data_IF_126890008339
#
_entry.id   IF_126890008339
#
_cell.length_a   1.000
_cell.length_b   1.000
_cell.length_c   1.000
_cell.angle_alpha   90.00
_cell.angle_beta   90.00
_cell.angle_gamma   90.00
#
_symmetry.space_group_name_H-M   'P 1'
#
loop_
_entity.id
_entity.type
_entity.pdbx_description
1 polymer ?
#
# COMPACT_ATOMS: atom_id res chain seq x y z
N UNK A 1 -68.72 9.02 8.91
CA UNK A 1 -67.46 7.99 8.31
C UNK A 1 -66.66 8.21 9.02
N UNK A 2 -65.55 7.23 9.74
CA UNK A 2 -63.94 7.60 10.14
C UNK A 2 -63.01 7.32 9.33
N UNK A 3 -62.06 8.31 8.91
CA UNK A 3 -60.76 8.01 7.84
C UNK A 3 -59.34 7.79 8.79
N UNK A 4 -58.62 7.37 8.43
CA UNK A 4 -57.52 6.34 9.21
C UNK A 4 -56.93 7.74 8.80
N UNK A 5 -55.44 8.06 9.45
CA UNK A 5 -54.05 8.49 9.28
C UNK A 5 -53.30 8.05 8.11
N UNK A 6 -54.08 6.55 8.00
CA UNK A 6 -52.88 5.85 6.63
C UNK A 6 -53.99 6.03 5.31
N UNK A 7 -54.75 6.47 5.32
CA UNK A 7 -56.28 6.60 4.49
C UNK A 7 -56.77 7.63 3.82
N UNK A 8 -57.09 8.01 2.74
CA UNK A 8 -58.11 9.02 2.70
C UNK A 8 -59.41 8.66 1.49
N UNK A 9 -60.45 9.38 1.85
CA UNK A 9 -61.79 8.58 0.98
C UNK A 9 -62.64 9.50 0.55
N UNK A 10 -62.70 8.99 -0.70
CA UNK A 10 -63.43 9.81 -2.12
C UNK A 10 -64.84 9.89 -1.76
N UNK A 11 -65.45 10.49 -1.20
CA UNK A 11 -66.82 10.95 -1.52
C UNK A 11 -67.15 11.23 -2.78
N UNK A 12 -67.66 10.29 -3.01
CA UNK A 12 -69.34 10.64 -4.26
C UNK A 12 -70.39 10.99 -4.04
N UNK A 13 -70.80 11.95 -4.95
CA UNK A 13 -72.17 12.48 -4.12
C UNK A 13 -72.92 12.00 -6.10
N UNK A 14 -74.06 10.88 -6.26
CA UNK A 14 -74.92 10.90 -7.22
C UNK A 14 -74.15 10.38 -8.41
N UNK A 15 -72.75 9.72 -7.81
CA UNK A 15 -71.88 9.25 -9.27
C UNK A 15 -71.06 10.31 -9.65
N UNK A 16 -71.04 11.53 -8.84
CA UNK A 16 -70.26 12.69 -8.78
C UNK A 16 -69.29 12.68 -7.73
N UNK A 17 -67.98 13.15 -8.56
CA UNK A 17 -66.95 13.74 -7.36
C UNK A 17 -67.58 14.54 -6.61
N UNK A 18 -67.30 14.58 -5.35
CA UNK A 18 -67.71 15.70 -4.74
C UNK A 18 -66.27 16.03 -3.83
N UNK A 19 -65.38 15.32 -2.64
CA UNK A 19 -64.65 15.62 -2.03
C UNK A 19 -63.76 14.74 -1.69
N UNK A 20 -62.35 15.17 -1.38
CA UNK A 20 -61.65 13.84 -0.69
C UNK A 20 -61.86 14.40 1.09
N UNK A 21 -62.21 13.34 1.42
CA UNK A 21 -62.35 13.54 3.26
C UNK A 21 -61.05 13.51 3.88
N UNK A 22 -60.40 14.12 4.44
CA UNK A 22 -58.86 14.18 5.19
C UNK A 22 -59.15 13.42 6.74
N UNK A 23 -57.81 12.72 7.51
CA UNK A 23 -58.25 11.83 8.67
C UNK A 23 -58.98 12.85 9.77
N UNK A 24 -59.66 11.49 10.27
CA UNK A 24 -60.52 12.14 11.09
C UNK A 24 -62.37 11.61 11.08
N UNK A 25 -63.16 12.61 11.50
CA UNK A 25 -64.39 12.34 11.50
C UNK A 25 -65.26 13.26 10.04
N UNK A 26 -65.44 12.23 9.33
CA UNK A 26 -66.22 13.04 7.84
C UNK A 26 -67.78 12.71 8.00
N UNK A 27 -68.34 13.68 7.69
CA UNK A 27 -70.20 13.76 7.66
C UNK A 27 -70.22 13.08 6.44
N UNK A 28 -71.28 11.84 5.91
CA UNK A 28 -71.72 11.44 4.88
C UNK A 28 -73.18 11.48 4.69
N UNK A 29 -73.93 11.92 3.54
CA UNK A 29 -75.10 11.41 3.54
C UNK A 29 -75.87 10.26 3.08
N UNK A 30 -76.29 8.95 3.96
CA UNK A 30 -76.58 7.77 3.77
C UNK A 30 -77.58 7.78 2.63
N UNK A 31 -77.76 6.97 1.36
CA UNK A 31 -78.12 6.61 0.35
C UNK A 31 -77.69 7.36 -1.06
N UNK A 32 -77.25 9.00 -0.48
CA UNK A 32 -76.55 9.68 -1.71
C UNK A 32 -75.14 9.46 -1.94
N UNK A 33 -74.25 9.30 -0.91
CA UNK A 33 -73.23 9.40 -0.76
C UNK A 33 -72.30 7.91 -0.52
N UNK A 34 -71.81 7.97 -1.84
CA UNK A 34 -70.40 6.59 -1.48
C UNK A 34 -69.19 7.28 -1.28
N UNK A 35 -68.58 6.19 -0.49
CA UNK A 35 -67.51 6.69 -0.16
C UNK A 35 -66.41 5.40 -0.24
N UNK A 36 -65.05 5.95 -0.43
CA UNK A 36 -64.19 4.99 -1.37
C UNK A 36 -62.84 5.54 -0.50
N UNK A 37 -62.61 4.36 0.01
CA UNK A 37 -60.89 4.71 0.74
C UNK A 37 -59.76 4.21 0.05
N UNK A 38 -58.74 4.61 -0.28
CA UNK A 38 -57.61 5.50 -0.80
C UNK A 38 -56.50 4.99 0.10
N UNK A 39 -55.61 4.39 0.04
CA UNK A 39 -54.24 3.80 0.91
C UNK A 39 -53.29 5.07 0.64
N UNK A 40 -52.96 5.49 1.07
CA UNK A 40 -51.70 6.52 0.97
C UNK A 40 -50.13 5.86 1.60
N UNK A 41 -50.49 5.00 2.56
CA UNK A 41 -48.81 3.83 2.87
C UNK A 41 -48.39 3.57 1.44
N UNK A 42 -47.11 3.35 1.96
CA UNK A 42 -46.11 2.78 0.94
C UNK A 42 -46.94 1.36 1.26
N UNK A 43 -47.10 0.53 -0.23
CA UNK A 43 -47.73 -0.68 -0.93
C UNK A 43 -46.75 -1.67 -1.69
N UNK A 44 -46.42 -2.63 -1.53
CA UNK A 44 -45.34 -3.04 -2.85
C UNK A 44 -46.11 -4.12 -3.55
N UNK A 45 -45.89 -4.16 -5.15
CA UNK A 45 -46.45 -5.23 -5.91
C UNK A 45 -45.31 -6.09 -6.52
N UNK A 46 -45.32 -7.35 -6.71
CA UNK A 46 -44.34 -8.34 -7.01
C UNK A 46 -44.63 -8.46 -8.84
N UNK A 47 -43.64 -7.66 -9.56
CA UNK A 47 -43.75 -8.23 -11.09
C UNK A 47 -43.52 -9.62 -11.78
N UNK A 48 -44.66 -10.74 -11.54
CA UNK A 48 -44.65 -11.90 -12.08
C UNK A 48 -43.35 -12.24 -12.44
N UNK A 49 -42.74 -13.25 -12.51
CA UNK A 49 -41.45 -13.73 -13.50
C UNK A 49 -42.28 -13.85 -14.74
N UNK A 50 -41.12 -13.76 -15.53
CA UNK A 50 -41.02 -13.33 -17.00
C UNK A 50 -40.43 -14.33 -18.07
N UNK A 51 -40.21 -15.33 -19.00
CA UNK A 51 -39.33 -14.96 -19.77
C UNK A 51 -38.26 -13.88 -20.52
N UNK A 52 -37.72 -13.16 -20.61
CA UNK A 52 -37.24 -12.17 -21.51
C UNK A 52 -36.08 -12.95 -22.42
N UNK A 53 -35.56 -12.60 -23.61
CA UNK A 53 -34.71 -12.85 -24.36
C UNK A 53 -33.76 -11.37 -24.16
N UNK A 54 -33.02 -11.74 -24.20
CA UNK A 54 -31.60 -10.65 -23.82
C UNK A 54 -30.87 -10.52 -25.51
N UNK A 55 -29.89 -9.21 -25.52
CA UNK A 55 -28.94 -8.78 -26.13
C UNK A 55 -28.33 -9.96 -27.33
N UNK A 56 -27.93 -11.28 -26.47
CA UNK A 56 -26.72 -12.06 -26.79
C UNK A 56 -27.82 -13.56 -26.86
N UNK A 57 -29.42 -13.15 -27.25
CA UNK A 57 -30.21 -14.16 -27.96
C UNK A 57 -30.27 -15.17 -26.53
N UNK A 58 -30.06 -15.00 -25.42
CA UNK A 58 -30.02 -15.74 -24.30
C UNK A 58 -31.67 -15.74 -23.33
N UNK A 59 -32.18 -16.68 -23.18
CA UNK A 59 -33.85 -16.59 -22.27
C UNK A 59 -33.19 -16.01 -20.84
N UNK A 60 -33.63 -15.27 -20.26
CA UNK A 60 -33.84 -15.26 -18.99
C UNK A 60 -34.95 -14.92 -18.23
N UNK A 61 -35.00 -16.01 -17.27
CA UNK A 61 -36.43 -15.47 -16.46
C UNK A 61 -36.14 -13.95 -15.20
N UNK A 62 -36.90 -13.64 -15.45
CA UNK A 62 -36.68 -11.95 -14.24
C UNK A 62 -37.69 -11.95 -13.61
N UNK A 63 -37.78 -11.61 -12.80
CA UNK A 63 -39.04 -10.15 -11.99
C UNK A 63 -38.41 -9.21 -11.15
N UNK A 64 -39.71 -8.69 -10.58
CA UNK A 64 -39.18 -7.47 -9.85
C UNK A 64 -40.31 -6.98 -9.13
N UNK A 65 -39.51 -6.24 -7.78
CA UNK A 65 -40.49 -5.51 -7.12
C UNK A 65 -40.83 -4.20 -7.30
N UNK A 66 -41.82 -3.47 -6.77
CA UNK A 66 -41.94 -2.40 -7.29
C UNK A 66 -42.62 -1.54 -6.10
N UNK A 67 -42.15 -0.55 -5.32
CA UNK A 67 -42.77 0.07 -3.93
C UNK A 67 -43.05 1.30 -4.21
N UNK A 68 -44.46 1.71 -4.13
CA UNK A 68 -45.13 2.73 -4.51
C UNK A 68 -46.41 3.29 -3.61
N UNK A 69 -46.37 4.80 -3.58
CA UNK A 69 -47.61 5.21 -2.80
C UNK A 69 -48.57 5.75 -3.56
N UNK A 70 -49.78 6.33 -2.89
CA UNK A 70 -50.55 7.25 -4.04
C UNK A 70 -50.30 8.62 -2.67
N UNK A 71 -49.79 10.03 -3.93
CA UNK A 71 -49.54 11.16 -3.24
C UNK A 71 -50.74 11.80 -2.51
N UNK A 72 -50.79 12.38 -1.12
CA UNK A 72 -51.75 12.82 -0.36
C UNK A 72 -52.23 14.03 -0.82
N UNK A 73 -52.19 14.58 -2.07
CA UNK A 73 -52.92 15.54 -2.59
C UNK A 73 -54.04 15.26 -2.99
N UNK A 74 -55.32 15.62 -2.69
CA UNK A 74 -56.95 15.20 -3.57
C UNK A 74 -56.77 15.13 -4.81
N UNK A 75 -56.09 15.92 -5.51
CA UNK A 75 -55.81 15.64 -6.70
C UNK A 75 -55.41 14.80 -7.10
N UNK A 76 -54.17 13.79 -6.52
CA UNK A 76 -53.66 12.51 -6.98
C UNK A 76 -54.79 11.30 -6.39
N UNK A 77 -55.16 11.77 -5.31
CA UNK A 77 -56.04 10.52 -4.60
C UNK A 77 -57.58 10.76 -5.98
N UNK A 78 -57.89 11.59 -6.09
CA UNK A 78 -58.64 11.43 -7.40
C UNK A 78 -57.90 11.19 -8.59
N UNK A 79 -56.78 11.46 -9.02
CA UNK A 79 -56.28 10.82 -10.27
C UNK A 79 -56.08 9.31 -9.95
N UNK A 80 -55.73 8.27 -9.25
CA UNK A 80 -55.57 7.27 -8.48
C UNK A 80 -57.12 6.47 -8.53
N UNK A 81 -58.08 6.97 -8.80
CA UNK A 81 -59.48 6.33 -8.73
C UNK A 81 -60.20 6.35 -10.27
N UNK A 82 -59.80 7.55 -10.92
CA UNK A 82 -60.36 7.74 -12.13
C UNK A 82 -59.80 7.40 -13.30
N UNK A 83 -58.51 8.12 -13.11
CA UNK A 83 -57.84 7.89 -14.57
C UNK A 83 -57.20 6.28 -14.87
N UNK A 84 -57.44 5.54 -13.62
CA UNK A 84 -57.17 4.29 -13.93
C UNK A 84 -58.04 3.56 -13.23
N UNK A 85 -58.11 2.21 -14.07
CA UNK A 85 -58.73 1.07 -13.57
C UNK A 85 -58.52 0.65 -11.95
N UNK A 86 -57.33 -0.08 -12.48
CA UNK A 86 -56.54 -0.66 -11.09
C UNK A 86 -54.54 -0.56 -11.36
N UNK A 87 -54.50 0.51 -10.88
CA UNK A 87 -53.06 1.10 -10.74
C UNK A 87 -52.41 -0.27 -10.83
N UNK A 88 -52.40 -1.10 -9.13
CA UNK A 88 -51.73 -2.18 -8.95
C UNK A 88 -51.12 -2.76 -9.91
N UNK A 89 -52.35 -3.44 -10.26
CA UNK A 89 -51.52 -4.40 -12.16
C UNK A 89 -51.19 -3.42 -12.60
N UNK A 90 -51.79 -1.77 -13.31
CA UNK A 90 -51.37 -1.31 -14.27
C UNK A 90 -49.60 -1.21 -14.10
N UNK A 91 -49.11 -0.61 -12.91
CA UNK A 91 -48.24 -0.90 -12.33
C UNK A 91 -47.26 -1.81 -12.97
N UNK A 92 -47.95 -2.99 -12.42
CA UNK A 92 -47.14 -4.84 -12.83
C UNK A 92 -46.75 -4.57 -14.75
N UNK A 93 -48.19 -4.42 -15.18
CA UNK A 93 -47.46 -4.79 -16.71
C UNK A 93 -46.56 -3.36 -17.11
N UNK A 94 -46.63 -2.43 -16.85
CA UNK A 94 -45.95 -1.25 -17.24
C UNK A 94 -44.54 -1.61 -16.73
N UNK A 95 -43.97 -2.49 -15.32
CA UNK A 95 -43.18 -2.64 -15.04
C UNK A 95 -42.23 -3.42 -16.03
N UNK A 96 -43.29 -4.70 -16.39
CA UNK A 96 -43.18 -6.11 -17.06
C UNK A 96 -42.44 -5.60 -18.59
N UNK A 97 -43.06 -4.16 -19.34
CA UNK A 97 -42.79 -4.08 -20.38
C UNK A 97 -41.26 -2.93 -20.21
N UNK A 98 -41.41 -2.45 -19.46
CA UNK A 98 -39.96 -1.72 -19.25
C UNK A 98 -39.08 -2.70 -18.89
N UNK A 99 -39.07 -3.45 -18.13
CA UNK A 99 -38.39 -4.66 -18.15
C UNK A 99 -37.61 -5.31 -19.29
N UNK A 100 -38.80 -5.78 -19.73
CA UNK A 100 -38.38 -6.15 -21.62
C UNK A 100 -37.44 -5.48 -21.86
N UNK A 101 -38.18 -4.19 -22.03
CA UNK A 101 -37.16 -2.99 -23.23
C UNK A 101 -35.31 -3.05 -22.86
N UNK A 102 -35.52 -3.18 -21.13
CA UNK A 102 -34.41 -2.92 -20.89
C UNK A 102 -33.45 -3.81 -20.64
N UNK A 103 -33.95 -4.98 -20.64
CA UNK A 103 -32.72 -5.83 -20.61
C UNK A 103 -32.54 -6.65 -21.97
N UNK A 104 -33.83 -6.45 -22.61
CA UNK A 104 -33.28 -6.70 -24.26
C UNK A 104 -32.51 -5.93 -25.14
N UNK A 105 -32.31 -4.78 -24.59
CA UNK A 105 -30.58 -3.99 -24.94
C UNK A 105 -29.15 -4.31 -24.45
N UNK A 106 -29.47 -5.52 -23.12
CA UNK A 106 -28.23 -5.47 -22.62
C UNK A 106 -27.85 -7.25 -22.62
N UNK A 107 -26.90 -7.74 -23.35
CA UNK A 107 -26.15 -9.10 -22.67
C UNK A 107 -27.11 -9.56 -20.98
N UNK A 108 -26.57 -10.72 -21.03
CA UNK A 108 -27.08 -11.31 -19.71
C UNK A 108 -26.13 -10.73 -18.79
N UNK A 109 -24.73 -10.76 -19.11
CA UNK A 109 -23.39 -10.26 -18.33
C UNK A 109 -23.61 -8.80 -17.81
N UNK A 110 -24.13 -8.17 -18.36
CA UNK A 110 -24.03 -6.41 -18.58
C UNK A 110 -25.32 -6.81 -17.11
N UNK A 111 -26.67 -7.33 -17.80
CA UNK A 111 -27.92 -7.13 -16.79
C UNK A 111 -27.39 -8.26 -15.51
N UNK A 112 -26.80 -9.23 -15.22
CA UNK A 112 -26.12 -9.22 -13.95
C UNK A 112 -25.17 -8.39 -13.12
N UNK A 113 -24.59 -7.79 -13.57
CA UNK A 113 -23.44 -6.47 -13.34
C UNK A 113 -24.23 -5.03 -13.17
N UNK A 114 -25.03 -4.59 -14.33
CA UNK A 114 -25.24 -3.31 -13.81
C UNK A 114 -26.51 -3.24 -13.43
N UNK A 115 -26.84 -3.88 -11.95
CA UNK A 115 -28.39 -3.90 -11.45
C UNK A 115 -28.87 -2.43 -10.77
N UNK A 116 -27.94 -1.79 -10.83
CA UNK A 116 -28.37 -0.68 -10.02
C UNK A 116 -28.60 0.06 -11.35
N UNK A 117 -27.94 0.44 -12.52
CA UNK A 117 -28.44 1.01 -13.37
C UNK A 117 -29.96 0.60 -14.11
N UNK A 118 -30.07 -0.59 -14.51
CA UNK A 118 -31.04 -1.04 -14.46
C UNK A 118 -32.89 -0.88 -13.59
N UNK A 119 -32.10 -0.71 -12.39
CA UNK A 119 -33.19 -0.23 -11.01
C UNK A 119 -33.68 1.41 -11.37
N UNK A 120 -32.10 1.81 -11.95
CA UNK A 120 -32.87 3.57 -12.12
C UNK A 120 -33.59 3.79 -13.12
N UNK A 121 -32.98 2.99 -14.36
CA UNK A 121 -34.10 3.29 -15.85
C UNK A 121 -35.09 2.81 -15.81
N UNK A 122 -35.48 1.69 -14.62
CA UNK A 122 -36.88 1.23 -14.31
C UNK A 122 -37.55 2.11 -13.74
N UNK A 123 -37.37 2.73 -12.62
CA UNK A 123 -37.57 4.07 -11.54
C UNK A 123 -38.07 4.61 -12.97
N UNK A 124 -36.97 5.42 -13.58
CA UNK A 124 -37.29 6.92 -14.03
C UNK A 124 -38.59 6.06 -15.21
N UNK A 125 -38.79 5.80 -15.77
CA UNK A 125 -39.73 5.05 -16.60
C UNK A 125 -41.01 4.70 -15.92
N UNK A 126 -41.36 3.74 -14.82
CA UNK A 126 -42.01 3.96 -14.16
C UNK A 126 -42.73 5.23 -13.35
N UNK A 127 -41.63 5.88 -12.73
CA UNK A 127 -42.03 7.57 -12.23
C UNK A 127 -42.72 8.34 -13.64
N UNK A 128 -42.68 8.76 -14.16
CA UNK A 128 -43.20 9.46 -15.67
C UNK A 128 -44.03 8.84 -16.38
N UNK A 129 -44.10 7.71 -16.13
CA UNK A 129 -45.97 6.82 -16.67
C UNK A 129 -46.79 7.35 -14.86
N UNK A 130 -46.71 6.68 -14.39
CA UNK A 130 -47.23 7.18 -13.38
C UNK A 130 -47.73 8.74 -13.01
N UNK A 131 -47.16 9.75 -13.11
CA UNK A 131 -47.50 10.78 -12.75
C UNK A 131 -48.98 11.15 -12.90
N UNK A 132 -49.39 10.85 -13.97
CA UNK A 132 -50.70 11.02 -14.51
C UNK A 132 -51.75 10.00 -13.84
N UNK A 133 -51.45 8.88 -13.00
CA UNK A 133 -52.24 8.15 -12.62
C UNK A 133 -52.23 8.52 -10.36
N UNK A 134 -51.20 9.86 -10.14
CA UNK A 134 -51.57 10.54 -8.74
C UNK A 134 -50.50 9.47 -8.20
N UNK A 135 -49.80 8.72 -8.56
CA UNK A 135 -48.84 7.41 -7.89
C UNK A 135 -47.41 8.17 -7.68
N UNK A 136 -46.99 7.69 -6.62
CA UNK A 136 -45.20 8.01 -6.78
C UNK A 136 -44.65 6.59 -6.46
N UNK A 137 -43.81 6.16 -7.26
CA UNK A 137 -43.17 5.04 -7.56
C UNK A 137 -41.98 5.69 -6.17
N UNK A 138 -41.95 5.46 -5.11
CA UNK A 138 -40.78 5.22 -4.12
C UNK A 138 -39.38 4.60 -4.65
N UNK A 139 -39.64 2.78 -5.25
CA UNK A 139 -38.47 2.73 -5.48
C UNK A 139 -38.85 1.62 -6.57
N UNK A 140 -37.82 1.02 -7.45
CA UNK A 140 -37.83 -0.32 -8.32
C UNK A 140 -36.79 -1.05 -8.20
N UNK A 141 -36.89 -2.31 -7.90
CA UNK A 141 -35.47 -3.43 -8.04
C UNK A 141 -36.09 -4.58 -8.55
N UNK A 142 -34.80 -4.63 -9.18
CA UNK A 142 -34.54 -5.83 -9.46
C UNK A 142 -34.51 -7.20 -8.87
N UNK A 143 -35.44 -8.31 -8.54
CA UNK A 143 -35.22 -9.06 -7.67
C UNK A 143 -34.28 -10.29 -8.12
N UNK A 144 -34.98 -11.33 -9.24
CA UNK A 144 -33.58 -12.25 -9.73
C UNK A 144 -33.82 -11.93 -11.56
N UNK A 145 -32.65 -12.58 -11.62
CA UNK A 145 -32.25 -13.13 -13.52
C UNK A 145 -31.46 -14.20 -13.56
N UNK A 146 -32.13 -14.91 -13.75
CA UNK A 146 -32.06 -16.32 -14.03
C UNK A 146 -31.95 -17.48 -15.93
N UNK A 147 -31.10 -17.57 -15.87
CA UNK A 147 -30.60 -18.25 -16.96
C UNK A 147 -31.43 -19.82 -17.22
N UNK A 148 -31.78 -20.04 -18.42
CA UNK A 148 -31.70 -21.79 -18.23
C UNK A 148 -30.42 -22.32 -17.63
N UNK A 149 -30.59 -23.73 -16.89
CA UNK A 149 -29.86 -24.67 -16.49
C UNK A 149 -28.31 -24.81 -17.00
N UNK A 150 -28.94 -25.04 -18.79
CA UNK A 150 -27.64 -25.76 -20.13
C UNK A 150 -27.00 -24.10 -20.21
N UNK A 151 -27.34 -22.80 -20.35
CA UNK A 151 -26.67 -21.77 -20.18
C UNK A 151 -25.58 -21.36 -19.25
N UNK A 152 -26.25 -21.69 -17.84
CA UNK A 152 -25.81 -21.40 -16.54
C UNK A 152 -25.06 -22.42 -16.40
N UNK A 153 -24.48 -23.14 -16.73
CA UNK A 153 -23.90 -24.83 -16.67
C UNK A 153 -22.53 -24.13 -17.70
N UNK A 154 -22.65 -23.60 -18.94
CA UNK A 154 -21.87 -23.27 -19.71
C UNK A 154 -21.18 -21.85 -19.48
N UNK A 155 -21.61 -21.04 -18.55
CA UNK A 155 -21.38 -19.31 -18.73
C UNK A 155 -20.60 -20.49 -17.14
N UNK A 156 -20.51 -21.13 -16.27
CA UNK A 156 -19.98 -21.40 -15.06
C UNK A 156 -18.81 -21.81 -15.40
N UNK A 157 -18.43 -22.90 -16.69
CA UNK A 157 -17.44 -23.07 -17.27
C UNK A 157 -16.75 -22.31 -17.69
N UNK A 158 -17.20 -21.16 -18.82
CA UNK A 158 -16.54 -20.07 -19.04
C UNK A 158 -15.31 -19.48 -18.15
N UNK A 159 -16.70 -19.15 -16.90
CA UNK A 159 -16.14 -18.46 -15.53
C UNK A 159 -15.00 -19.46 -15.13
N UNK A 160 -14.87 -19.75 -14.74
CA UNK A 160 -14.14 -20.90 -14.32
C UNK A 160 -12.48 -20.96 -15.35
N UNK A 161 -12.83 -21.28 -16.53
CA UNK A 161 -11.62 -21.21 -17.73
C UNK A 161 -11.34 -19.61 -17.65
N UNK A 162 -11.73 -18.55 -17.71
CA UNK A 162 -11.38 -17.49 -17.56
C UNK A 162 -10.40 -17.33 -16.13
N UNK A 163 -11.12 -17.39 -15.06
CA UNK A 163 -10.71 -17.09 -13.57
C UNK A 163 -9.15 -18.46 -13.53
N UNK A 164 -9.44 -19.03 -14.21
CA UNK A 164 -8.08 -20.43 -14.54
C UNK A 164 -6.65 -19.39 -15.01
N UNK A 165 -7.39 -18.55 -16.21
CA UNK A 165 -6.41 -18.41 -16.96
C UNK A 165 -5.44 -17.36 -16.31
N UNK A 166 -6.17 -16.58 -15.29
CA UNK A 166 -6.19 -15.20 -14.77
C UNK A 166 -5.03 -15.66 -13.70
N UNK A 167 -5.62 -16.56 -12.70
CA UNK A 167 -4.74 -16.92 -11.78
C UNK A 167 -3.19 -17.95 -12.49
N UNK A 168 -3.18 -18.67 -13.56
CA UNK A 168 -2.23 -18.44 -14.13
C UNK A 168 -1.52 -17.44 -14.79
N UNK A 169 -1.93 -16.41 -14.85
CA UNK A 169 -1.26 -15.73 -15.30
C UNK A 169 -0.36 -14.63 -14.25
N UNK A 170 -1.61 -14.22 -13.46
CA UNK A 170 -1.18 -14.18 -11.65
C UNK A 170 -0.14 -14.57 -11.19
N UNK A 171 0.01 -16.14 -10.83
CA UNK A 171 0.94 -16.85 -10.80
C UNK A 171 2.55 -16.55 -11.63
N UNK A 172 2.34 -16.67 -12.47
CA UNK A 172 3.88 -16.55 -13.34
C UNK A 172 4.15 -15.08 -12.93
N UNK A 173 3.51 -14.08 -13.10
CA UNK A 173 3.83 -12.67 -12.87
C UNK A 173 4.38 -12.26 -11.46
N UNK A 174 3.78 -13.30 -10.26
CA UNK A 174 4.06 -13.31 -9.30
C UNK A 174 5.48 -13.83 -8.99
N UNK A 175 5.60 -14.75 -10.02
CA UNK A 175 7.02 -15.99 -10.11
C UNK A 175 8.20 -14.88 -10.29
N UNK A 176 7.81 -14.42 -11.45
CA UNK A 176 8.49 -13.63 -11.93
C UNK A 176 9.17 -12.07 -10.92
N UNK A 177 8.03 -11.47 -10.51
CA UNK A 177 8.79 -10.61 -9.56
C UNK A 177 9.71 -10.90 -8.07
N UNK A 178 9.27 -12.17 -8.07
CA UNK A 178 9.53 -12.92 -6.85
C UNK A 178 11.59 -13.12 -7.16
N UNK A 179 11.78 -13.38 -8.89
CA UNK A 179 12.87 -13.92 -8.80
C UNK A 179 13.71 -13.04 -9.27
N UNK A 180 12.97 -11.99 -9.80
CA UNK A 180 13.48 -10.11 -9.82
C UNK A 180 14.19 -9.53 -8.64
N UNK A 181 13.07 -9.94 -7.44
CA UNK A 181 13.65 -9.45 -6.15
C UNK A 181 14.72 -10.04 -5.58
N UNK A 182 14.32 -11.19 -5.74
CA UNK A 182 15.62 -12.38 -5.29
C UNK A 182 17.01 -12.30 -5.95
N UNK A 183 16.83 -11.89 -6.92
CA UNK A 183 18.12 -11.18 -8.03
C UNK A 183 18.56 -10.16 -7.85
N UNK A 184 17.89 -8.64 -7.41
CA UNK A 184 17.99 -7.64 -6.95
C UNK A 184 18.85 -7.31 -5.26
N UNK A 185 17.98 -8.39 -4.60
CA UNK A 185 18.35 -8.38 -3.38
C UNK A 185 20.13 -9.15 -3.08
N UNK A 186 20.10 -10.27 -4.53
CA UNK A 186 21.51 -10.82 -4.10
C UNK A 186 22.84 -9.92 -4.90
N UNK A 187 22.02 -8.78 -5.47
CA UNK A 187 23.14 -8.10 -6.18
C UNK A 187 23.36 -7.07 -5.06
N UNK A 188 22.56 -6.20 -4.06
CA UNK A 188 22.71 -5.61 -3.43
C UNK A 188 23.75 -6.07 -2.30
N UNK A 189 23.29 -7.44 -1.80
CA UNK A 189 23.93 -7.92 -1.06
C UNK A 189 25.63 -8.14 -0.92
N UNK A 190 26.12 -8.25 -2.41
CA UNK A 190 27.37 -8.58 -3.30
C UNK A 190 28.05 -7.27 -3.28
N UNK A 191 27.25 -6.00 -3.62
CA UNK A 191 27.27 -4.62 -3.35
C UNK A 191 27.96 -4.40 -1.93
N UNK A 192 27.11 -5.13 -1.51
CA UNK A 192 27.18 -4.45 0.65
C UNK A 192 28.20 -4.93 0.83
N UNK A 193 28.85 -6.16 0.25
CA UNK A 193 30.02 -6.70 1.11
C UNK A 193 31.29 -5.87 0.54
N UNK A 194 31.11 -5.83 -0.99
CA UNK A 194 32.49 -5.74 -1.53
C UNK A 194 32.85 -3.86 -1.23
N UNK A 195 31.63 -3.42 -0.69
CA UNK A 195 32.07 -1.81 -0.25
C UNK A 195 32.48 -2.16 0.98
N UNK A 196 31.97 -2.48 1.62
CA UNK A 196 32.26 -3.10 3.34
C UNK A 196 33.81 -3.55 3.51
N UNK A 197 34.28 -4.30 2.29
CA UNK A 197 35.93 -4.87 1.95
C UNK A 197 36.69 -3.61 1.72
N UNK A 198 35.94 -2.71 0.72
CA UNK A 198 37.01 -1.47 0.68
C UNK A 198 37.06 -0.52 1.96
N UNK A 199 36.12 -0.08 2.20
CA UNK A 199 36.22 0.36 3.58
C UNK A 199 36.55 0.07 4.63
N UNK A 200 37.09 -0.74 4.77
CA UNK A 200 37.93 -2.19 5.83
C UNK A 200 39.42 -1.50 5.28
N UNK A 201 39.69 -1.43 3.88
CA UNK A 201 40.74 -2.05 3.43
C UNK A 201 41.33 -0.06 3.77
N UNK A 202 40.66 1.05 3.24
CA UNK A 202 40.79 2.43 3.34
C UNK A 202 40.99 2.45 4.55
N UNK A 203 40.32 1.72 5.56
CA UNK A 203 40.78 2.67 7.31
C UNK A 203 41.67 1.92 7.46
N UNK A 204 42.22 0.29 7.11
CA UNK A 204 43.50 0.26 7.84
C UNK A 204 44.62 0.35 7.18
N UNK A 205 44.17 1.34 5.96
CA UNK A 205 45.48 2.24 4.97
C UNK A 205 45.67 3.40 5.89
N UNK A 206 44.51 3.74 5.91
CA UNK A 206 44.53 5.64 6.63
C UNK A 206 45.32 5.51 8.23
N UNK A 207 44.93 3.83 9.11
CA UNK A 207 45.85 3.54 10.55
C UNK A 207 47.29 3.68 10.09
N UNK A 208 47.27 3.00 8.84
CA UNK A 208 48.73 2.69 9.05
C UNK A 208 49.56 3.73 8.41
N UNK A 209 49.03 4.50 7.80
CA UNK A 209 49.66 6.29 7.45
C UNK A 209 49.54 6.95 9.10
N UNK A 210 48.55 6.92 9.61
CA UNK A 210 48.51 7.34 11.14
C UNK A 210 49.77 7.23 11.56
N UNK A 211 49.81 6.00 12.10
CA UNK A 211 50.82 5.36 12.72
C UNK A 211 52.05 5.62 12.00
N UNK A 212 52.50 5.05 11.33
CA UNK A 212 53.74 5.68 10.43
C UNK A 212 54.04 7.56 10.75
N UNK A 213 53.17 8.08 10.51
CA UNK A 213 53.67 9.38 10.71
C UNK A 213 53.69 9.96 11.61
N UNK A 214 53.35 9.36 12.92
CA UNK A 214 53.39 9.36 14.25
C UNK A 214 54.51 9.19 15.01
N UNK A 215 54.84 7.92 14.42
CA UNK A 215 56.49 7.30 14.50
C UNK A 215 57.34 8.43 13.95
N UNK A 216 57.30 9.01 12.30
CA UNK A 216 57.82 9.80 12.26
C UNK A 216 58.47 11.17 13.05
N UNK A 217 57.21 11.73 13.30
CA UNK A 217 57.41 12.94 13.99
C UNK A 217 58.17 12.50 15.63
N UNK A 218 57.79 11.44 15.98
CA UNK A 218 58.23 11.11 16.97
C UNK A 218 59.92 10.80 17.11
N UNK A 219 60.16 10.06 15.78
CA UNK A 219 61.93 10.33 15.66
C UNK A 219 62.59 11.46 15.17
N UNK A 220 61.79 12.32 14.66
CA UNK A 220 62.35 13.45 14.27
C UNK A 220 62.09 14.91 15.97
N UNK A 221 61.02 14.37 16.77
CA UNK A 221 60.98 14.56 17.96
C UNK A 221 62.57 14.74 18.56
N UNK A 222 62.85 13.22 18.78
CA UNK A 222 63.99 12.84 19.63
C UNK A 222 65.28 13.34 18.88
N UNK A 223 65.09 13.22 17.40
CA UNK A 223 66.30 13.84 16.96
C UNK A 223 66.56 15.40 17.45
N UNK A 224 65.75 16.26 17.41
CA UNK A 224 65.86 17.38 17.44
C UNK A 224 66.12 17.40 19.27
N UNK A 225 65.61 17.37 19.88
CA UNK A 225 65.89 17.04 21.32
C UNK A 225 67.27 16.58 21.58
N UNK A 226 68.04 15.55 21.09
CA UNK A 226 69.07 15.21 21.34
C UNK A 226 70.46 16.27 20.25
N UNK A 227 70.03 17.21 19.17
CA UNK A 227 70.76 17.83 18.93
C UNK A 227 70.75 19.17 19.71
N UNK A 228 69.72 19.41 20.14
CA UNK A 228 69.90 20.63 21.26
C UNK A 228 71.07 20.01 22.41
N UNK A 229 70.04 19.02 22.59
CA UNK A 229 71.25 18.26 24.20
C UNK A 229 72.84 18.34 23.75
N UNK A 230 72.96 18.10 22.69
CA UNK A 230 74.73 18.08 22.25
C UNK A 230 74.68 19.54 22.24
N UNK A 231 74.07 20.19 21.36
CA UNK A 231 74.71 22.13 21.35
C UNK A 231 74.31 22.56 22.72
N UNK A 232 73.82 22.52 23.63
CA UNK A 232 73.94 23.15 25.41
C UNK A 232 75.45 21.93 25.76
N UNK A 233 75.35 20.84 25.54
CA UNK A 233 76.88 20.37 25.61
C UNK A 233 77.87 20.83 25.91
N UNK A 234 77.91 21.23 24.59
CA UNK A 234 79.02 22.01 23.57
C UNK A 234 79.05 23.14 23.65
N UNK A 235 77.96 23.76 24.49
CA UNK A 235 78.18 25.26 24.34
C UNK A 235 78.48 25.41 25.79
N UNK A 236 78.21 24.53 27.02
CA UNK A 236 78.83 24.15 27.91
C UNK A 236 80.04 23.83 28.14
N UNK A 237 80.61 23.03 27.39
CA UNK A 237 82.00 22.70 27.22
C UNK A 237 82.68 23.83 27.19
N UNK A 238 82.44 24.57 25.97
CA UNK A 238 83.30 25.66 25.16
C UNK A 238 83.50 26.69 26.39
N UNK A 239 82.60 27.17 27.59
CA UNK A 239 82.26 27.99 28.07
C UNK A 239 83.35 27.81 29.63
N UNK A 240 82.51 26.22 29.81
CA UNK A 240 83.30 25.83 31.42
C UNK A 240 84.61 25.18 31.25
N UNK A 241 84.67 23.99 30.10
CA UNK A 241 85.86 23.06 30.25
C UNK A 241 87.08 23.99 29.71
N UNK A 242 88.04 24.67 30.16
CA UNK A 242 88.79 25.37 30.03
C UNK A 242 89.98 24.45 30.92
N UNK A 243 91.43 24.51 30.47
CA UNK A 243 92.53 23.65 31.01
C UNK A 243 92.60 22.10 31.32
N UNK A 244 92.61 21.90 33.00
CA UNK A 244 92.31 19.93 32.83
C UNK A 244 91.32 19.61 33.30
N UNK A 245 90.15 20.75 33.07
CA UNK A 245 88.44 19.93 33.20
C UNK A 245 88.20 19.21 31.58
N UNK A 246 89.09 19.60 30.79
CA UNK A 246 88.93 18.80 29.46
C UNK A 246 89.10 17.02 29.32
N UNK A 247 90.50 17.29 29.92
CA UNK A 247 91.10 16.08 30.53
C UNK A 247 90.39 15.15 32.03
N UNK A 248 89.79 15.87 32.76
CA UNK A 248 88.94 15.07 33.65
C UNK A 248 87.79 13.74 32.96
N UNK A 249 86.87 15.18 32.05
CA UNK A 249 85.81 14.66 31.02
C UNK A 249 86.34 13.78 30.15
N UNK A 250 87.08 13.23 30.15
CA UNK A 250 88.23 12.31 28.61
C UNK A 250 88.45 11.34 29.50
N UNK A 251 88.83 10.96 30.76
CA UNK A 251 89.31 10.20 31.53
C UNK A 251 87.57 9.70 32.23
N UNK A 252 86.58 10.13 32.53
CA UNK A 252 85.18 9.96 33.05
C UNK A 252 84.70 9.11 31.52
N UNK A 253 84.37 9.81 30.70
CA UNK A 253 84.32 9.04 29.65
C UNK A 253 84.68 7.50 28.84
N UNK A 254 86.29 7.94 29.10
CA UNK A 254 86.93 6.60 29.44
C UNK A 254 86.30 5.37 30.88
N UNK A 255 86.10 5.96 31.73
CA UNK A 255 85.99 5.01 32.85
C UNK A 255 84.49 4.45 32.60
N UNK A 256 83.65 5.63 32.46
CA UNK A 256 82.19 5.10 31.87
C UNK A 256 82.29 3.87 30.86
N UNK A 257 83.35 3.87 29.38
CA UNK A 257 83.24 3.17 28.64
C UNK A 257 83.91 1.83 28.78
N UNK A 258 84.45 2.10 29.73
CA UNK A 258 85.08 0.95 30.64
C UNK A 258 84.71 0.18 31.54
N UNK A 259 83.51 0.60 32.21
CA UNK A 259 82.55 -0.03 33.15
C UNK A 259 81.22 -0.90 32.03
N UNK A 260 81.48 -0.43 30.56
CA UNK A 260 80.41 -1.45 29.87
C UNK A 260 81.06 -2.13 28.84
N UNK A 261 82.57 -2.60 28.62
CA UNK A 261 82.93 -2.80 27.76
C UNK A 261 83.98 -3.52 28.39
N UNK A 262 83.90 -4.82 28.38
CA UNK A 262 85.25 -6.06 28.91
C UNK A 262 86.31 -6.00 28.39
N UNK A 263 86.71 -5.73 27.10
CA UNK A 263 87.84 -6.02 26.45
C UNK A 263 88.20 -4.25 26.17
N UNK A 264 89.29 -4.09 26.41
CA UNK A 264 90.38 -3.13 25.89
C UNK A 264 92.08 -3.79 25.17
N UNK A 265 92.30 -3.81 24.32
CA UNK A 265 93.79 -3.84 23.81
C UNK A 265 94.44 -2.55 23.89
N UNK A 266 95.35 -2.78 24.54
CA UNK A 266 95.91 -1.55 24.56
C UNK A 266 97.12 -1.92 24.07
N UNK A 267 98.07 -1.30 22.79
CA UNK A 267 99.14 -1.49 22.29
C UNK A 267 99.83 -0.49 22.60
N UNK A 268 101.38 -0.84 22.67
CA UNK A 268 102.28 -0.38 23.24
C UNK A 268 102.74 1.09 22.61
N UNK A 269 102.23 1.62 21.86
CA UNK A 269 102.77 2.98 20.99
C UNK A 269 101.74 3.96 21.21
N UNK A 270 101.54 5.12 22.07
CA UNK A 270 100.95 6.22 22.33
C UNK A 270 99.14 5.51 22.58
N UNK A 271 98.53 6.41 23.73
CA UNK A 271 97.20 6.14 23.45
C UNK A 271 96.01 7.06 22.25
N UNK A 272 95.82 6.10 21.41
CA UNK A 272 95.33 6.28 20.80
C UNK A 272 94.14 5.08 20.82
N UNK A 273 93.24 5.14 21.47
CA UNK A 273 91.87 4.64 21.57
C UNK A 273 91.14 4.16 20.06
N UNK A 274 92.14 2.66 19.47
CA UNK A 274 90.52 2.60 18.39
C UNK A 274 89.70 1.63 18.93
N UNK A 275 88.44 2.17 18.92
CA UNK A 275 87.36 1.45 19.25
C UNK A 275 87.29 -0.05 18.00
N UNK A 276 88.04 -1.12 18.17
CA UNK A 276 87.20 -1.99 17.31
C UNK A 276 85.47 -2.42 17.96
N UNK A 277 84.23 -2.03 17.04
CA UNK A 277 83.22 -2.74 17.29
C UNK A 277 83.07 -4.12 16.96
N UNK A 278 83.46 -5.08 17.81
CA UNK A 278 82.91 -6.53 17.17
C UNK A 278 81.40 -6.48 16.40
N UNK A 279 81.62 -6.62 15.50
CA UNK A 279 80.26 -6.88 14.41
C UNK A 279 79.69 -8.13 14.99
N UNK A 280 78.79 -8.30 16.23
CA UNK A 280 77.76 -9.70 16.49
C UNK A 280 76.53 -9.68 15.46
N UNK A 281 77.08 -9.96 14.24
CA UNK A 281 76.10 -10.81 13.28
C UNK A 281 75.63 -12.21 13.95
N UNK A 282 74.21 -12.21 14.47
CA UNK A 282 74.14 -13.13 14.89
C UNK A 282 73.64 -14.41 13.22
N UNK A 283 74.05 -15.41 13.25
CA UNK A 283 73.82 -16.35 12.31
C UNK A 283 72.10 -16.75 12.61
N UNK A 284 71.11 -16.79 11.87
CA UNK A 284 70.14 -17.54 11.34
C UNK A 284 70.10 -18.85 11.09
N UNK A 285 69.86 -19.44 11.88
CA UNK A 285 69.50 -20.74 11.65
C UNK A 285 68.53 -20.87 10.61
N UNK A 286 68.65 -21.18 9.39
CA UNK A 286 67.45 -21.78 8.58
C UNK A 286 67.30 -23.35 9.44
N UNK A 287 65.78 -23.39 9.77
CA UNK A 287 65.21 -24.70 9.88
C UNK A 287 64.11 -24.98 9.23
N UNK A 288 64.78 -25.87 7.83
CA UNK A 288 63.96 -26.57 7.13
C UNK A 288 63.36 -27.61 7.84
N UNK A 289 61.89 -27.66 7.57
CA UNK A 289 61.67 -28.94 7.46
C UNK A 289 60.18 -29.02 7.14
N UNK A 290 59.52 -29.23 6.09
CA UNK A 290 58.26 -30.25 5.91
C UNK A 290 57.23 -30.37 7.01
N UNK A 291 56.07 -29.82 6.17
CA UNK A 291 54.90 -30.60 6.10
C UNK A 291 54.29 -29.88 5.55
#
# INVERSE_FOLDING_TARGET
VIVRPTERAIVERLGKFHRVAKPGISFRIPVFDRVHFVNITEMMVDATPQTIITKDKLNAQVDAQIYFKVKPDDESIRNSQYNVYNYKVQIINLARTTLRNIIGTLSLTEANSDRNKINSDLMTTLKQETVNWGIEVVRAELKEIDPPPDVQDTMNQVVKAENQKTAALDFATATATKADGERQAAIKQAEGVARSKVLVAEAEATQIRTVAQAEADKITMIAKAEAERIERINTSADTFFKGNAKMFKQLEAMQASLQNNSKIILTKEGINPTLLIGNLMGEEKKDETHK
#
